data_IF_229392396930
#
_entry.id   IF_229392396930
#
_cell.length_a   1.000
_cell.length_b   1.000
_cell.length_c   1.000
_cell.angle_alpha   90.00
_cell.angle_beta   90.00
_cell.angle_gamma   90.00
#
_symmetry.space_group_name_H-M   'P 1'
#
loop_
_entity.id
_entity.type
_entity.pdbx_description
1 polymer ?
#
# COMPACT_ATOMS: atom_id res chain seq x y z
N UNK A 1 -3.56 24.49 48.85
CA UNK A 1 -3.06 25.35 48.17
C UNK A 1 -1.46 25.73 47.74
N UNK A 2 -1.29 25.93 46.89
CA UNK A 2 -0.16 26.72 46.13
C UNK A 2 0.15 25.65 44.71
N UNK A 3 -0.47 26.22 43.33
CA UNK A 3 -0.08 26.31 42.37
C UNK A 3 1.50 26.30 41.98
N UNK A 4 2.01 25.63 40.98
CA UNK A 4 3.00 26.32 39.77
C UNK A 4 3.33 25.76 38.52
N UNK A 5 3.55 26.70 37.45
CA UNK A 5 3.26 26.55 36.45
C UNK A 5 4.07 26.43 35.38
N UNK A 6 4.25 25.48 34.29
CA UNK A 6 4.70 25.59 32.94
C UNK A 6 6.13 26.36 33.01
N UNK A 7 6.78 26.29 31.78
CA UNK A 7 7.25 26.56 30.22
C UNK A 7 7.80 25.28 29.77
N UNK A 8 7.35 25.42 28.01
CA UNK A 8 7.77 24.43 26.88
C UNK A 8 8.46 25.52 26.25
N UNK A 9 9.26 25.03 25.87
CA UNK A 9 10.15 26.00 24.67
C UNK A 9 10.04 25.73 23.72
N UNK A 10 9.67 26.78 22.40
CA UNK A 10 9.01 25.98 20.98
C UNK A 10 9.92 27.22 20.33
N UNK A 11 11.10 26.77 19.46
CA UNK A 11 11.44 27.44 18.73
C UNK A 11 11.10 27.46 17.15
N UNK A 12 10.86 28.86 16.57
CA UNK A 12 10.40 29.27 15.52
C UNK A 12 12.08 30.00 14.97
N UNK A 13 12.31 29.75 14.17
CA UNK A 13 12.89 29.86 12.82
C UNK A 13 12.87 30.68 11.98
N UNK A 14 12.29 31.75 11.80
CA UNK A 14 11.44 32.27 10.41
C UNK A 14 13.51 32.94 9.88
N UNK A 15 13.42 32.63 9.08
CA UNK A 15 14.53 33.56 7.63
C UNK A 15 14.44 33.63 6.69
N UNK A 16 14.49 35.36 6.60
CA UNK A 16 14.43 36.69 5.32
C UNK A 16 14.94 35.84 4.37
N UNK A 17 14.17 36.80 3.22
CA UNK A 17 14.54 37.54 1.67
C UNK A 17 16.07 37.42 1.42
N UNK A 18 16.08 37.28 0.44
CA UNK A 18 17.01 38.12 -0.50
C UNK A 18 16.54 38.14 -2.21
N UNK A 19 16.65 39.10 -2.94
CA UNK A 19 16.36 39.47 -4.27
C UNK A 19 17.03 39.54 -5.56
N UNK A 20 16.74 39.21 -6.83
CA UNK A 20 17.07 39.83 -8.18
C UNK A 20 18.58 39.65 -8.77
N UNK A 21 18.67 39.88 -9.71
CA UNK A 21 19.28 39.14 -10.96
C UNK A 21 20.34 39.61 -11.72
N UNK A 22 21.22 38.51 -12.85
CA UNK A 22 22.37 39.08 -13.34
C UNK A 22 22.16 38.36 -14.38
N UNK A 23 22.30 39.31 -15.67
CA UNK A 23 22.24 38.61 -17.21
C UNK A 23 23.15 38.81 -17.27
N UNK A 24 24.24 37.65 -17.80
CA UNK A 24 25.92 37.60 -18.39
C UNK A 24 25.37 37.47 -19.67
N UNK A 25 25.97 37.87 -20.43
CA UNK A 25 26.31 37.40 -21.83
C UNK A 25 27.58 36.54 -22.24
N UNK A 26 27.84 35.67 -22.86
CA UNK A 26 28.47 34.74 -22.99
C UNK A 26 28.95 35.44 -24.30
N UNK A 27 30.56 35.77 -24.75
CA UNK A 27 31.03 35.95 -25.42
C UNK A 27 31.24 34.79 -26.99
N UNK A 28 30.61 35.15 -27.59
CA UNK A 28 31.04 34.67 -29.45
C UNK A 28 32.72 34.51 -29.08
N UNK A 29 33.34 33.52 -28.86
CA UNK A 29 34.99 32.98 -29.74
C UNK A 29 34.78 32.69 -30.91
N UNK A 30 35.19 33.73 -32.14
CA UNK A 30 35.02 32.82 -33.13
C UNK A 30 36.70 32.40 -33.43
N UNK A 31 36.70 30.98 -33.36
CA UNK A 31 38.21 30.44 -33.46
C UNK A 31 37.51 29.32 -34.74
N UNK A 32 37.97 29.59 -35.78
CA UNK A 32 37.62 28.26 -36.80
C UNK A 32 38.88 27.49 -36.64
N UNK A 33 38.69 26.12 -36.71
CA UNK A 33 39.28 25.24 -36.67
C UNK A 33 39.31 24.11 -38.14
N UNK A 34 40.30 24.30 -38.34
CA UNK A 34 40.88 23.66 -39.85
C UNK A 34 39.51 22.27 -39.58
N UNK A 35 39.19 21.97 -41.24
CA UNK A 35 38.34 20.89 -41.46
C UNK A 35 39.23 19.47 -41.16
N UNK A 36 39.21 18.87 -40.05
CA UNK A 36 39.04 17.75 -39.96
C UNK A 36 38.42 16.49 -40.25
N UNK A 37 38.52 15.66 -41.67
CA UNK A 37 37.56 14.51 -42.05
C UNK A 37 37.05 13.84 -41.05
N UNK A 38 36.52 14.40 -40.29
CA UNK A 38 36.14 13.39 -39.21
C UNK A 38 35.15 11.85 -40.05
N UNK A 39 35.70 11.10 -40.13
CA UNK A 39 35.10 9.90 -40.78
C UNK A 39 34.31 9.21 -39.12
N UNK A 40 33.19 9.99 -39.42
CA UNK A 40 32.25 9.16 -37.97
C UNK A 40 31.89 7.79 -38.75
N UNK A 41 32.79 6.82 -37.88
CA UNK A 41 32.39 5.51 -38.36
C UNK A 41 30.79 5.38 -37.24
N UNK A 42 29.97 5.58 -38.23
CA UNK A 42 28.56 5.75 -37.94
C UNK A 42 28.18 4.01 -37.42
N UNK A 43 28.52 3.71 -36.21
CA UNK A 43 28.40 2.49 -36.06
C UNK A 43 26.56 2.26 -36.00
N UNK A 44 27.11 1.59 -37.13
CA UNK A 44 25.25 0.76 -37.43
C UNK A 44 25.14 0.06 -36.51
N UNK A 45 23.88 0.97 -35.64
CA UNK A 45 23.32 -0.18 -34.40
C UNK A 45 22.82 -0.76 -34.88
N UNK A 46 23.22 -2.72 -35.15
CA UNK A 46 22.59 -3.60 -35.53
C UNK A 46 21.37 -3.71 -34.66
N UNK A 47 19.99 -3.33 -35.59
CA UNK A 47 19.18 -4.04 -34.94
C UNK A 47 18.60 -5.36 -34.49
N UNK A 48 17.85 -5.23 -33.47
CA UNK A 48 18.09 -6.21 -32.39
C UNK A 48 17.43 -7.60 -33.25
N UNK A 49 18.00 -8.90 -33.26
CA UNK A 49 17.24 -9.75 -33.79
C UNK A 49 15.83 -10.06 -33.56
N UNK A 50 15.17 -10.98 -34.39
CA UNK A 50 13.64 -10.92 -33.97
C UNK A 50 13.51 -12.12 -32.55
N UNK A 51 14.18 -12.83 -32.80
CA UNK A 51 14.60 -14.22 -31.45
C UNK A 51 14.84 -13.24 -30.58
N UNK A 52 15.75 -12.40 -30.24
CA UNK A 52 16.65 -11.35 -29.12
C UNK A 52 15.13 -10.95 -28.49
N UNK A 53 14.27 -10.17 -29.63
CA UNK A 53 12.82 -9.24 -29.05
C UNK A 53 12.24 -10.27 -28.14
N UNK A 54 12.01 -11.46 -29.08
CA UNK A 54 10.89 -12.90 -28.40
C UNK A 54 11.27 -13.21 -27.25
N UNK A 55 12.57 -13.45 -27.20
CA UNK A 55 13.26 -13.65 -25.75
C UNK A 55 13.10 -12.70 -24.82
N UNK A 56 13.02 -11.41 -24.56
CA UNK A 56 12.98 -10.30 -24.03
C UNK A 56 11.68 -10.59 -23.12
N UNK A 57 10.37 -10.43 -24.20
CA UNK A 57 9.09 -10.54 -24.15
C UNK A 57 8.83 -11.93 -23.50
N UNK A 58 9.27 -13.17 -23.67
CA UNK A 58 8.84 -14.25 -23.25
C UNK A 58 8.90 -14.31 -21.29
N UNK A 59 10.73 -13.53 -21.15
CA UNK A 59 11.20 -13.37 -19.33
C UNK A 59 10.18 -12.20 -19.25
N UNK A 60 9.80 -11.32 -19.61
CA UNK A 60 8.91 -10.27 -19.27
C UNK A 60 7.42 -11.15 -18.73
N UNK A 61 6.88 -12.12 -19.34
CA UNK A 61 5.54 -12.58 -19.20
C UNK A 61 6.35 -13.73 -18.11
N UNK A 62 6.76 -14.71 -18.19
CA UNK A 62 7.62 -15.21 -17.20
C UNK A 62 7.60 -14.43 -15.83
N UNK A 63 8.20 -13.69 -15.71
CA UNK A 63 8.10 -12.91 -14.69
C UNK A 63 6.53 -12.60 -14.01
N UNK A 64 5.98 -12.20 -14.31
CA UNK A 64 4.58 -12.01 -14.85
C UNK A 64 3.54 -13.06 -13.86
N UNK A 65 3.82 -14.54 -14.40
CA UNK A 65 3.34 -15.66 -14.11
C UNK A 65 3.98 -16.22 -13.10
N UNK A 66 5.10 -15.86 -12.54
CA UNK A 66 5.76 -16.03 -11.31
C UNK A 66 5.21 -15.49 -10.06
N UNK A 67 4.73 -14.03 -10.60
CA UNK A 67 3.91 -13.18 -9.46
C UNK A 67 2.68 -13.35 -9.11
N UNK A 68 2.09 -13.92 -10.55
CA UNK A 68 0.79 -14.60 -10.07
C UNK A 68 0.89 -16.18 -9.42
N UNK A 69 1.63 -16.86 -9.75
CA UNK A 69 1.76 -17.83 -8.75
C UNK A 69 2.17 -17.62 -7.29
N UNK A 70 3.14 -16.77 -6.96
CA UNK A 70 3.15 -15.70 -5.79
C UNK A 70 1.72 -15.55 -4.80
N UNK A 71 0.60 -14.50 -5.65
CA UNK A 71 0.09 -14.50 -5.18
C UNK A 71 -1.12 -15.46 -4.88
N UNK A 72 -1.17 -16.32 -5.30
CA UNK A 72 -1.95 -17.44 -5.40
C UNK A 72 -1.38 -18.34 -4.11
N UNK A 73 -0.39 -18.20 -3.87
CA UNK A 73 0.13 -19.09 -2.61
C UNK A 73 0.24 -18.23 -1.31
N UNK A 74 0.34 -16.85 -1.39
CA UNK A 74 -0.13 -16.28 -0.66
C UNK A 74 -1.59 -15.68 0.14
N UNK A 75 -2.24 -15.66 -1.41
CA UNK A 75 -3.52 -15.92 -1.25
C UNK A 75 -4.54 -16.92 -0.65
N UNK A 76 -3.94 -17.97 -0.90
CA UNK A 76 -4.45 -19.37 -0.77
C UNK A 76 -4.17 -19.74 1.08
N UNK A 77 -3.11 -19.42 1.16
CA UNK A 77 -2.62 -19.31 2.55
C UNK A 77 -2.87 -18.28 4.16
N UNK A 78 -3.20 -17.24 3.26
CA UNK A 78 -4.13 -16.28 3.60
C UNK A 78 -4.92 -16.88 4.75
N UNK A 79 -4.80 -16.77 6.69
CA UNK A 79 -5.63 -17.00 7.57
C UNK A 79 -6.81 -15.95 8.01
N UNK A 80 -6.53 -14.66 7.71
CA UNK A 80 -7.22 -13.70 7.23
C UNK A 80 -8.33 -13.40 6.75
N UNK A 81 -7.81 -13.72 5.28
CA UNK A 81 -8.95 -13.20 3.96
C UNK A 81 -10.10 -14.28 3.83
N UNK A 82 -11.17 -13.31 3.65
CA UNK A 82 -12.75 -14.07 3.58
C UNK A 82 -12.51 -14.68 2.15
N UNK A 83 -13.38 -15.93 2.55
CA UNK A 83 -13.40 -17.21 1.16
C UNK A 83 -13.99 -16.38 -0.05
N UNK A 84 -14.84 -15.15 -0.01
CA UNK A 84 -14.89 -14.60 -1.33
C UNK A 84 -14.01 -13.79 -1.93
N UNK A 85 -13.22 -12.99 -1.05
CA UNK A 85 -12.23 -12.47 -1.65
C UNK A 85 -11.34 -13.36 -2.20
N UNK A 86 -10.84 -14.58 -1.50
CA UNK A 86 -9.72 -15.42 -2.14
C UNK A 86 -10.03 -15.66 -3.57
N UNK A 87 -11.95 -16.47 -3.56
CA UNK A 87 -12.14 -16.78 -4.89
C UNK A 87 -12.24 -15.63 -5.93
N UNK A 88 -12.96 -14.49 -5.51
CA UNK A 88 -12.56 -13.50 -6.68
C UNK A 88 -11.23 -13.10 -7.31
N UNK A 89 -10.08 -12.92 -6.17
CA UNK A 89 -8.70 -12.81 -6.86
C UNK A 89 -8.01 -14.15 -7.43
N UNK A 90 -7.97 -15.06 -6.98
CA UNK A 90 -7.61 -17.01 -7.35
C UNK A 90 -7.89 -16.44 -8.57
N UNK A 91 -9.64 -16.55 -9.27
CA UNK A 91 -10.58 -16.05 -10.05
C UNK A 91 -9.69 -15.59 -11.56
N UNK A 92 -9.09 -14.44 -11.14
CA UNK A 92 -8.57 -13.51 -11.99
C UNK A 92 -7.17 -13.65 -12.25
N UNK A 93 -5.87 -14.29 -11.11
CA UNK A 93 -5.07 -14.82 -11.55
C UNK A 93 -5.36 -15.38 -12.56
N UNK A 94 -6.12 -16.84 -12.18
CA UNK A 94 -6.05 -18.02 -13.32
C UNK A 94 -6.09 -16.74 -14.86
N UNK A 95 -7.34 -15.97 -14.66
CA UNK A 95 -7.81 -15.26 -15.94
C UNK A 95 -6.67 -14.67 -16.76
N UNK A 96 -5.61 -13.66 -15.56
CA UNK A 96 -4.41 -13.19 -16.09
C UNK A 96 -3.26 -14.18 -16.82
N UNK A 97 -2.93 -15.35 -15.79
CA UNK A 97 -2.27 -15.94 -16.35
C UNK A 97 -2.50 -16.39 -17.36
N UNK A 98 -3.59 -17.18 -17.90
CA UNK A 98 -4.02 -17.84 -19.23
C UNK A 98 -4.03 -17.02 -20.51
N UNK A 99 -3.88 -15.73 -20.14
CA UNK A 99 -4.23 -14.76 -21.26
C UNK A 99 -2.74 -14.30 -21.34
N UNK A 100 -1.99 -14.04 -20.19
CA UNK A 100 -0.26 -14.13 -20.42
C UNK A 100 0.26 -15.11 -21.29
N UNK A 101 -0.07 -16.32 -21.30
CA UNK A 101 0.64 -17.63 -22.30
C UNK A 101 -0.29 -17.57 -23.49
N UNK A 102 -1.96 -17.22 -23.73
CA UNK A 102 -2.47 -17.09 -25.17
C UNK A 102 -1.20 -15.67 -25.64
N UNK A 103 -0.97 -14.73 -25.27
CA UNK A 103 -0.06 -13.36 -25.84
C UNK A 103 1.38 -13.96 -25.86
N UNK A 104 1.75 -14.76 -25.22
CA UNK A 104 3.45 -15.56 -25.02
C UNK A 104 3.04 -15.98 -26.33
N UNK A 105 2.39 -17.40 -27.12
CA UNK A 105 1.86 -18.38 -27.90
C UNK A 105 1.79 -16.99 -29.43
N UNK A 106 1.26 -16.32 -28.89
CA UNK A 106 1.21 -15.45 -30.63
C UNK A 106 2.92 -14.42 -30.61
N UNK A 107 3.37 -14.22 -29.52
CA UNK A 107 4.79 -13.22 -29.50
C UNK A 107 5.67 -14.26 -30.22
N UNK A 108 5.21 -15.48 -29.83
CA UNK A 108 6.44 -16.53 -30.61
C UNK A 108 6.18 -17.09 -31.91
N UNK A 109 4.67 -17.43 -32.18
CA UNK A 109 4.46 -17.12 -33.32
C UNK A 109 4.38 -16.01 -34.89
N UNK A 110 5.34 -14.96 -34.09
CA UNK A 110 5.10 -13.55 -34.86
C UNK A 110 6.71 -13.53 -35.73
N UNK A 111 6.02 -13.56 -36.74
CA UNK A 111 6.56 -13.56 -38.37
C UNK A 111 7.25 -12.20 -39.08
N UNK A 112 7.07 -10.60 -38.30
CA UNK A 112 7.60 -9.68 -38.72
C UNK A 112 8.07 -8.98 -37.47
N UNK A 113 8.62 -7.39 -37.57
CA UNK A 113 8.77 -6.35 -36.43
C UNK A 113 7.38 -5.76 -36.06
N UNK A 114 6.41 -5.76 -37.16
CA UNK A 114 5.22 -4.89 -36.86
C UNK A 114 4.39 -5.63 -36.07
N UNK A 115 4.20 -7.07 -36.29
CA UNK A 115 3.81 -7.98 -35.07
C UNK A 115 3.90 -7.90 -33.57
N UNK A 116 5.55 -7.83 -33.51
CA UNK A 116 6.43 -7.94 -32.22
C UNK A 116 5.53 -6.49 -32.01
N UNK A 117 5.30 -5.20 -32.64
CA UNK A 117 5.81 -3.82 -32.30
C UNK A 117 3.90 -3.95 -31.58
N UNK A 118 3.23 -4.33 -31.95
CA UNK A 118 1.93 -4.69 -31.67
C UNK A 118 1.14 -5.47 -30.28
N UNK A 119 1.93 -6.49 -30.20
CA UNK A 119 1.85 -7.85 -29.32
C UNK A 119 2.90 -7.18 -27.93
N UNK A 120 3.86 -6.85 -27.80
CA UNK A 120 4.75 -6.88 -26.61
C UNK A 120 4.45 -5.61 -25.95
N UNK A 121 3.62 -4.67 -26.59
CA UNK A 121 2.86 -3.37 -25.51
C UNK A 121 1.83 -4.41 -24.45
N UNK A 122 0.79 -4.91 -24.98
CA UNK A 122 0.09 -5.56 -24.51
C UNK A 122 0.65 -6.18 -23.32
N UNK A 123 1.37 -7.05 -23.02
CA UNK A 123 2.10 -7.87 -21.65
C UNK A 123 2.27 -6.84 -20.66
N UNK A 124 2.11 -5.50 -20.96
CA UNK A 124 2.09 -4.97 -20.09
C UNK A 124 0.84 -3.98 -19.80
N UNK A 125 0.45 -3.48 -21.23
CA UNK A 125 -1.24 -2.80 -21.06
C UNK A 125 -2.50 -3.66 -20.29
N UNK A 126 -2.34 -5.11 -21.31
CA UNK A 126 -3.62 -5.94 -20.87
C UNK A 126 -3.95 -6.25 -19.27
N UNK A 127 -2.37 -6.46 -18.67
CA UNK A 127 -2.47 -7.20 -17.79
C UNK A 127 -2.24 -6.39 -16.31
N UNK A 128 -1.29 -5.21 -16.63
CA UNK A 128 -1.34 -3.95 -15.62
C UNK A 128 -0.88 -5.38 -13.93
N UNK A 129 -0.52 -6.48 -14.24
CA UNK A 129 0.11 -6.97 -12.63
C UNK A 129 0.60 -6.37 -11.87
N UNK A 130 1.71 -5.28 -12.50
CA UNK A 130 2.68 -4.57 -10.99
C UNK A 130 1.63 -3.10 -10.78
N UNK A 131 1.45 -2.18 -11.29
CA UNK A 131 0.08 -1.53 -11.13
C UNK A 131 -1.14 -1.85 -10.85
N UNK A 132 -2.36 -2.74 -10.71
CA UNK A 132 -3.02 -2.86 -10.26
C UNK A 132 -3.17 -4.08 -9.43
N UNK A 133 -3.25 -5.56 -10.33
CA UNK A 133 -2.88 -6.78 -9.59
C UNK A 133 -2.70 -7.22 -8.18
N UNK A 134 -1.00 -6.35 -7.95
CA UNK A 134 -0.48 -6.60 -6.82
C UNK A 134 -0.68 -5.98 -5.75
N UNK A 135 -0.75 -4.79 -6.12
CA UNK A 135 -1.15 -3.47 -5.22
C UNK A 135 -2.87 -3.66 -4.48
N UNK A 136 -3.56 -4.01 -5.05
CA UNK A 136 -4.77 -4.95 -4.57
C UNK A 136 -5.27 -5.72 -4.11
N UNK A 137 -4.43 -6.91 -4.28
CA UNK A 137 -3.76 -8.31 -3.41
C UNK A 137 -3.77 -7.70 -2.51
N UNK A 138 -2.62 -6.61 -1.63
CA UNK A 138 -1.81 -6.74 -0.94
C UNK A 138 -2.67 -5.27 0.01
N UNK A 139 -3.85 -4.93 -0.63
CA UNK A 139 -4.74 -3.88 0.26
C UNK A 139 -6.03 -4.61 0.74
N UNK A 140 -6.34 -5.61 -0.33
CA UNK A 140 -7.80 -6.71 0.39
C UNK A 140 -7.06 -7.16 1.47
N UNK A 141 -6.18 -7.86 1.26
CA UNK A 141 -5.65 -8.77 2.41
C UNK A 141 -5.30 -8.40 3.91
N UNK A 142 -4.85 -6.24 3.84
CA UNK A 142 -4.11 -6.14 4.70
C UNK A 142 -6.07 -5.50 5.30
N UNK A 143 -7.03 -5.36 4.41
CA UNK A 143 -8.32 -4.93 4.82
C UNK A 143 -9.02 -5.82 5.55
N UNK A 144 -9.15 -7.06 5.20
CA UNK A 144 -9.42 -8.45 5.70
C UNK A 144 -8.54 -8.76 7.48
N UNK A 145 -7.00 -8.54 6.92
CA UNK A 145 -6.48 -8.38 8.55
C UNK A 145 -6.97 -7.15 9.36
N UNK A 146 -7.54 -6.23 8.74
CA UNK A 146 -8.01 -5.16 9.98
C UNK A 146 -9.03 -5.58 10.63
N UNK A 147 -10.24 -6.24 9.60
CA UNK A 147 -11.42 -6.74 10.32
C UNK A 147 -11.44 -7.90 11.19
N UNK A 148 -10.30 -8.91 10.92
CA UNK A 148 -10.20 -9.86 12.23
C UNK A 148 -9.69 -9.24 13.54
N UNK A 149 -8.26 -8.01 13.34
CA UNK A 149 -8.08 -7.57 14.31
C UNK A 149 -9.11 -6.67 15.43
N UNK A 150 -10.08 -6.02 14.53
CA UNK A 150 -11.08 -5.48 14.99
C UNK A 150 -11.84 -6.14 15.33
N UNK A 151 -12.15 -7.46 15.28
CA UNK A 151 -13.29 -8.20 15.97
C UNK A 151 -12.44 -8.66 17.37
N UNK A 152 -11.16 -9.18 17.24
CA UNK A 152 -10.27 -9.54 18.69
C UNK A 152 -9.70 -7.86 19.38
N UNK A 153 -9.97 -7.10 19.34
CA UNK A 153 -9.85 -5.87 20.08
C UNK A 153 -11.21 -5.60 20.70
N UNK A 154 -12.40 -6.37 19.94
CA UNK A 154 -13.41 -5.55 20.82
C UNK A 154 -14.14 -6.68 21.87
N UNK A 155 -13.32 -7.82 21.39
CA UNK A 155 -13.75 -9.25 22.57
C UNK A 155 -12.69 -8.14 23.88
N UNK A 156 -11.33 -7.97 23.79
CA UNK A 156 -10.96 -7.47 24.76
C UNK A 156 -11.37 -6.36 25.48
N UNK A 157 -12.07 -5.56 24.56
CA UNK A 157 -12.97 -4.26 25.28
C UNK A 157 -13.99 -4.64 26.20
N UNK A 158 -14.68 -5.76 25.62
CA UNK A 158 -15.67 -6.09 26.41
C UNK A 158 -15.03 -7.08 27.76
N UNK A 159 -14.08 -7.77 27.55
CA UNK A 159 -13.62 -8.79 28.55
C UNK A 159 -13.16 -7.28 29.76
N UNK A 160 -12.74 -6.13 29.59
CA UNK A 160 -12.20 -5.56 30.10
C UNK A 160 -13.53 -4.85 31.05
N UNK A 161 -14.53 -4.17 30.21
CA UNK A 161 -15.64 -3.88 30.47
C UNK A 161 -16.13 -4.39 31.83
N UNK A 162 -16.43 -5.87 31.95
CA UNK A 162 -16.91 -6.71 32.46
C UNK A 162 -15.85 -6.63 33.89
N UNK A 163 -14.53 -6.89 33.55
CA UNK A 163 -13.45 -6.39 35.01
C UNK A 163 -13.77 -4.97 35.41
N UNK A 164 -14.00 -4.33 35.08
CA UNK A 164 -14.24 -3.00 35.43
C UNK A 164 -15.25 -3.16 36.02
N UNK A 165 -16.65 -3.54 35.63
CA UNK A 165 -18.13 -3.91 36.37
C UNK A 165 -17.59 -4.85 38.05
N UNK A 166 -17.07 -5.47 37.88
CA UNK A 166 -16.90 -6.47 38.79
C UNK A 166 -16.01 -5.62 40.06
N UNK A 167 -15.00 -4.92 39.41
CA UNK A 167 -14.30 -4.04 40.68
C UNK A 167 -14.84 -3.10 40.92
N UNK A 168 -16.25 -2.45 40.39
CA UNK A 168 -17.51 -1.17 40.60
C UNK A 168 -18.12 -2.19 41.46
N UNK A 169 -18.77 -3.28 41.13
CA UNK A 169 -19.53 -3.94 42.10
C UNK A 169 -18.70 -4.42 43.74
N UNK A 170 -17.48 -4.34 43.72
CA UNK A 170 -16.40 -4.41 44.63
C UNK A 170 -16.23 -2.73 45.64
N UNK A 171 -16.71 -1.63 44.71
CA UNK A 171 -16.86 -0.66 45.28
C UNK A 171 -15.73 -0.05 45.02
N UNK A 172 -14.82 -0.40 44.09
CA UNK A 172 -13.60 0.57 43.90
C UNK A 172 -13.98 1.40 42.56
N UNK A 173 -13.28 2.82 42.75
CA UNK A 173 -13.27 3.91 41.45
C UNK A 173 -12.67 3.65 40.22
N UNK A 174 -13.68 2.97 39.31
CA UNK A 174 -13.19 2.93 37.51
C UNK A 174 -13.17 4.07 36.76
N UNK A 175 -13.05 5.24 37.35
CA UNK A 175 -13.30 6.38 36.63
C UNK A 175 -12.22 6.50 35.40
N UNK A 176 -11.07 5.92 35.67
CA UNK A 176 -9.99 6.19 34.78
C UNK A 176 -9.90 4.81 33.70
N UNK A 177 -10.40 3.34 34.31
CA UNK A 177 -10.39 2.50 33.37
C UNK A 177 -11.66 2.48 32.77
N UNK A 178 -12.63 3.69 33.00
CA UNK A 178 -13.62 3.73 32.01
C UNK A 178 -13.36 4.19 30.60
N UNK A 179 -12.59 5.42 30.98
CA UNK A 179 -12.45 6.70 30.24
C UNK A 179 -11.06 6.14 29.27
N UNK A 180 -10.69 5.25 29.66
CA UNK A 180 -9.63 4.30 28.46
C UNK A 180 -10.36 3.57 27.68
N UNK A 181 -11.28 2.46 28.33
CA UNK A 181 -12.15 1.79 27.51
C UNK A 181 -12.83 2.70 26.10
N UNK A 182 -13.45 3.73 26.96
CA UNK A 182 -14.00 4.64 25.65
C UNK A 182 -13.23 4.99 24.44
N UNK A 183 -12.02 5.36 24.55
CA UNK A 183 -11.28 5.88 24.20
C UNK A 183 -10.23 4.54 22.97
N UNK A 184 -10.75 3.25 23.45
CA UNK A 184 -10.18 1.96 22.61
C UNK A 184 -11.36 1.52 21.70
N UNK A 185 -12.65 1.90 22.13
CA UNK A 185 -13.59 1.78 21.16
C UNK A 185 -13.80 2.81 20.21
N UNK A 186 -13.39 4.00 20.49
CA UNK A 186 -13.75 4.69 19.81
C UNK A 186 -12.34 4.95 18.87
N UNK A 187 -11.13 4.22 19.11
CA UNK A 187 -10.74 3.43 17.82
C UNK A 187 -10.56 2.63 17.12
N UNK A 188 -11.13 1.51 18.13
CA UNK A 188 -11.69 0.27 17.14
C UNK A 188 -12.37 0.82 16.01
N UNK A 189 -13.87 1.38 16.42
CA UNK A 189 -14.88 2.23 15.19
C UNK A 189 -14.24 3.19 14.46
N UNK A 190 -13.28 3.37 14.37
CA UNK A 190 -12.51 4.56 13.34
C UNK A 190 -11.49 3.26 12.36
N UNK A 191 -10.87 2.59 12.84
CA UNK A 191 -10.04 1.51 12.37
C UNK A 191 -11.01 0.36 11.56
N UNK A 192 -12.19 -0.05 12.04
CA UNK A 192 -13.49 -0.54 11.35
C UNK A 192 -13.85 0.38 10.27
N UNK A 193 -14.38 1.62 10.16
CA UNK A 193 -14.68 2.07 9.20
C UNK A 193 -13.88 2.97 8.35
N UNK A 194 -12.57 3.15 8.77
CA UNK A 194 -11.72 3.64 7.36
C UNK A 194 -11.24 2.45 6.77
N UNK A 195 -10.71 0.93 7.48
CA UNK A 195 -9.80 0.16 7.01
C UNK A 195 -10.71 -0.79 6.30
N UNK A 196 -11.86 -1.80 6.78
CA UNK A 196 -12.68 -2.61 6.54
C UNK A 196 -12.94 -2.78 5.29
N UNK A 197 -13.83 -1.23 4.70
CA UNK A 197 -14.39 -1.09 3.50
C UNK A 197 -13.00 -1.26 2.06
N UNK A 198 -12.02 -1.18 2.37
CA UNK A 198 -11.28 -0.60 1.01
C UNK A 198 -10.62 -2.24 0.71
N UNK A 199 -11.13 -3.41 1.22
CA UNK A 199 -11.42 -4.95 -0.29
C UNK A 199 -12.47 -4.34 -0.34
N UNK A 200 -13.67 -4.39 -0.18
CA UNK A 200 -14.88 -3.99 -1.65
C UNK A 200 -14.65 -3.10 -2.31
N UNK A 201 -14.07 -2.29 -1.78
CA UNK A 201 -13.77 -0.77 -3.20
C UNK A 201 -12.61 -1.16 -3.54
N UNK A 202 -11.54 -1.79 -3.68
CA UNK A 202 -10.61 -2.30 -4.57
C UNK A 202 -10.48 -3.26 -5.62
N UNK A 203 -11.64 -4.31 -4.72
CA UNK A 203 -11.17 -5.67 -5.42
C UNK A 203 -11.60 -5.87 -6.49
N UNK A 204 -12.81 -5.09 -6.86
CA UNK A 204 -13.58 -4.53 -8.44
C UNK A 204 -12.45 -4.26 -9.23
N UNK A 205 -11.62 -3.38 -9.24
CA UNK A 205 -10.40 -3.14 -10.27
C UNK A 205 -9.89 -3.88 -11.33
N UNK A 206 -10.05 -3.44 -12.57
CA UNK A 206 -9.54 -4.37 -13.42
C UNK A 206 -8.17 -4.00 -13.79
N UNK A 207 -7.09 -4.63 -14.86
CA UNK A 207 -6.15 -3.92 -15.37
C UNK A 207 -6.51 -2.99 -16.36
N UNK A 208 -7.82 -3.01 -17.27
CA UNK A 208 -8.11 -2.14 -17.71
C UNK A 208 -8.22 -0.79 -17.37
N UNK A 209 -8.32 -0.72 -16.12
CA UNK A 209 -9.20 0.44 -15.09
C UNK A 209 -8.01 1.05 -14.89
N UNK A 210 -6.53 1.48 -15.38
CA UNK A 210 -5.26 2.17 -15.54
C UNK A 210 -5.54 2.98 -16.64
N UNK A 211 -5.40 4.04 -16.29
CA UNK A 211 -4.67 4.65 -14.98
C UNK A 211 -5.83 5.05 -14.09
N UNK A 212 -7.29 5.68 -14.34
CA UNK A 212 -8.61 5.96 -13.68
C UNK A 212 -9.42 5.24 -13.75
N UNK A 213 -10.56 4.90 -12.59
CA UNK A 213 -10.07 4.93 -11.88
C UNK A 213 -9.21 4.44 -10.54
N UNK A 214 -8.05 3.08 -11.27
CA UNK A 214 -7.44 2.38 -10.35
C UNK A 214 -6.15 2.47 -9.53
N UNK A 215 -5.67 3.73 -9.60
CA UNK A 215 -4.73 4.57 -9.62
C UNK A 215 -4.89 5.36 -8.36
N UNK A 216 -5.98 6.34 -8.66
CA UNK A 216 -6.34 7.10 -7.44
C UNK A 216 -7.20 5.99 -6.26
N UNK A 217 -8.23 5.07 -6.70
CA UNK A 217 -8.46 4.54 -5.66
C UNK A 217 -7.36 3.57 -4.70
N UNK A 218 -6.45 2.48 -4.88
CA UNK A 218 -5.19 2.52 -4.78
C UNK A 218 -4.77 3.15 -3.71
N UNK A 219 -4.51 4.74 -4.21
CA UNK A 219 -3.98 5.06 -3.24
C UNK A 219 -4.61 5.52 -2.30
N UNK A 220 -5.88 6.03 -2.62
CA UNK A 220 -6.74 5.95 -1.02
C UNK A 220 -7.14 4.93 -0.40
N UNK A 221 -6.95 3.91 -0.86
CA UNK A 221 -7.09 2.29 0.08
C UNK A 221 -5.71 2.14 1.08
N UNK A 222 -4.54 2.62 0.34
CA UNK A 222 -3.17 2.44 1.11
C UNK A 222 -3.20 3.20 2.28
N UNK A 223 -3.98 4.55 1.85
CA UNK A 223 -3.88 5.90 2.92
C UNK A 223 -5.21 5.26 4.13
N UNK A 224 -6.31 4.62 3.77
CA UNK A 224 -6.90 4.49 4.68
C UNK A 224 -6.03 3.21 5.45
N UNK A 225 -6.32 2.10 4.99
CA UNK A 225 -5.05 1.04 5.84
C UNK A 225 -3.83 1.97 6.30
N UNK A 226 -3.09 2.87 6.32
CA UNK A 226 -2.13 3.49 7.51
C UNK A 226 -2.98 3.98 8.68
N UNK A 227 -3.97 4.89 8.22
CA UNK A 227 -4.80 5.15 9.65
C UNK A 227 -5.48 4.37 10.34
N UNK A 228 -6.18 3.38 9.61
CA UNK A 228 -6.37 2.04 10.25
C UNK A 228 -5.50 1.63 11.41
N UNK A 229 -4.46 1.45 10.29
CA UNK A 229 -3.22 0.63 11.77
C UNK A 229 -2.63 1.43 12.52
N UNK A 230 -3.19 2.22 12.60
CA UNK A 230 -2.45 4.08 13.72
C UNK A 230 -3.57 3.46 15.07
N UNK A 231 -5.19 3.55 14.03
CA UNK A 231 -5.85 3.45 15.24
C UNK A 231 -6.19 2.31 15.56
N UNK A 232 -5.74 1.04 15.98
CA UNK A 232 -5.67 -0.65 15.89
C UNK A 232 -4.80 -0.21 17.16
N UNK A 233 -3.39 0.35 16.87
CA UNK A 233 -2.38 0.21 17.98
C UNK A 233 -3.03 1.53 18.65
N UNK A 234 -3.54 2.01 18.55
CA UNK A 234 -3.99 3.54 19.56
C UNK A 234 -5.12 2.63 20.43
N UNK A 235 -5.72 2.10 20.08
CA UNK A 235 -7.18 0.92 20.76
C UNK A 235 -5.82 -0.30 21.88
N UNK A 236 -5.27 -0.36 21.13
CA UNK A 236 -4.79 -1.24 22.35
C UNK A 236 -3.74 -0.92 23.22
N UNK A 237 -3.00 0.02 22.82
CA UNK A 237 -2.51 1.17 23.94
C UNK A 237 -3.52 1.24 24.93
N UNK A 238 -4.77 2.13 24.49
CA UNK A 238 -5.54 2.81 25.47
C UNK A 238 -6.38 1.11 26.15
N UNK A 239 -6.69 -0.17 26.05
CA UNK A 239 -6.54 -1.41 26.54
C UNK A 239 -5.99 -1.86 27.69
N UNK A 240 -4.44 -1.41 27.15
CA UNK A 240 -3.92 -1.25 28.09
C UNK A 240 -3.19 -0.43 28.88
N UNK A 241 -3.71 0.77 28.96
CA UNK A 241 -3.85 1.58 29.88
C UNK A 241 -5.13 1.61 30.95
N UNK A 242 -6.25 1.03 30.17
CA UNK A 242 -7.63 0.53 30.94
C UNK A 242 -7.37 -0.68 31.78
N UNK A 243 -6.31 -1.68 31.49
CA UNK A 243 -6.38 -2.79 32.78
C UNK A 243 -5.37 -2.48 33.61
N UNK A 244 -4.08 -1.41 33.43
CA UNK A 244 -3.06 -0.71 33.87
C UNK A 244 -3.69 0.11 35.71
N UNK A 245 -5.09 0.60 34.65
CA UNK A 245 -5.91 1.51 35.72
C UNK A 245 -6.86 0.85 36.68
N UNK A 246 -6.98 -0.68 36.19
CA UNK A 246 -7.73 -1.45 37.01
C UNK A 246 -7.63 -2.01 38.05
N UNK A 247 -5.93 -2.40 37.78
CA UNK A 247 -4.89 -2.96 38.57
C UNK A 247 -4.35 -1.85 39.50
N UNK A 248 -4.09 -1.01 39.39
CA UNK A 248 -3.63 0.74 40.42
C UNK A 248 -4.94 1.01 41.30
N UNK A 249 -6.31 0.87 40.74
CA UNK A 249 -7.29 1.18 41.78
C UNK A 249 -7.50 0.05 42.90
N UNK A 250 -7.18 -1.20 42.59
CA UNK A 250 -7.69 -2.86 43.32
C UNK A 250 -6.45 -2.48 44.26
N UNK A 251 -4.88 -2.03 43.60
CA UNK A 251 -4.05 -2.42 44.31
C UNK A 251 -3.20 -1.08 45.47
N UNK A 252 -4.02 0.07 45.21
CA UNK A 252 -4.23 0.97 46.41
C UNK A 252 -4.78 0.96 47.45
N UNK A 253 -5.64 0.06 47.77
CA UNK A 253 -6.16 -0.28 48.58
C UNK A 253 -6.43 -1.90 49.45
N UNK A 254 -5.07 -2.62 49.17
CA UNK A 254 -4.59 -3.22 49.69
C UNK A 254 -3.16 -2.82 50.64
#
# INVERSE_FOLDING_TARGET
>A
MKRLKKLLTVGIAAGMLATLPATASAQTDERLPAPVTAQGTQTAETRPSMDSIKERAAKAIERRLDTLDELTSRVTGSEHMTPRHKSTLLGEYASASFGLGVLGDRIEAATTYEELRDLIPRIAADFRIYLVVVPKTRQVNASDRVGDAVVRLDEAADTTAEAIRRAEDAGYDMTDAKRWLVSARDDIAEARNTGVPVADNVIGLQASDWKEPAASELAQGHRRLLNASVDLRKAKASLEQAKQAIEDAIGSDA
#
